data_IF_449710838056
#
_entry.id   IF_449710838056
#
_cell.length_a   1.000
_cell.length_b   1.000
_cell.length_c   1.000
_cell.angle_alpha   90.00
_cell.angle_beta   90.00
_cell.angle_gamma   90.00
#
_symmetry.space_group_name_H-M   'P 1'
#
loop_
_entity.id
_entity.type
_entity.pdbx_description
1 polymer ?
#
# COMPACT_ATOMS: atom_id res chain seq x y z
N UNK A 1 10.32 -6.88 -3.81
CA UNK A 1 9.00 -6.19 -2.68
C UNK A 1 7.55 -5.79 -2.63
N UNK A 2 7.51 -5.02 -4.01
CA UNK A 2 5.70 -4.42 -3.93
C UNK A 2 5.28 -6.15 -4.30
N UNK A 3 5.02 -6.92 -4.58
CA UNK A 3 4.29 -8.33 -4.63
C UNK A 3 4.22 -8.93 -3.26
N UNK A 4 5.55 -9.18 -2.41
CA UNK A 4 5.30 -9.10 -1.24
C UNK A 4 5.10 -8.37 -0.07
N UNK A 5 4.44 -7.52 -0.60
CA UNK A 5 3.90 -6.21 0.88
C UNK A 5 2.56 -5.92 0.01
N UNK A 6 2.64 -6.05 -1.15
CA UNK A 6 0.85 -5.80 -1.61
C UNK A 6 -0.31 -6.76 -0.99
N UNK A 7 0.07 -7.72 -0.31
CA UNK A 7 -0.99 -8.44 0.54
C UNK A 7 -1.19 -8.08 1.85
N UNK A 8 0.31 -7.66 2.66
CA UNK A 8 0.16 -6.60 4.00
C UNK A 8 -0.80 -5.65 3.94
N UNK A 9 -0.42 -4.69 3.16
CA UNK A 9 -1.09 -3.62 2.53
C UNK A 9 -2.34 -3.41 2.59
N UNK A 10 -2.84 -4.55 1.52
CA UNK A 10 -4.42 -5.00 1.43
C UNK A 10 -5.02 -5.27 2.26
N UNK A 11 -4.43 -6.08 3.44
CA UNK A 11 -5.09 -6.17 5.02
C UNK A 11 -5.43 -5.22 5.61
N UNK A 12 -4.13 -4.05 5.40
CA UNK A 12 -4.60 -2.98 6.51
C UNK A 12 -5.81 -2.21 5.66
N UNK A 13 -5.96 -1.75 4.45
CA UNK A 13 -6.74 -1.30 3.75
C UNK A 13 -8.00 -2.25 4.12
N UNK A 14 -8.19 -2.93 4.04
CA UNK A 14 -9.86 -3.91 4.27
C UNK A 14 -9.70 -3.70 5.49
N UNK A 15 -9.48 -3.70 6.60
CA UNK A 15 -9.48 -3.65 8.02
C UNK A 15 -10.05 -2.28 8.23
N UNK A 16 -9.82 -0.76 7.58
CA UNK A 16 -9.85 0.64 7.81
C UNK A 16 -11.54 0.40 6.53
N UNK A 17 -10.98 0.00 5.82
CA UNK A 17 -12.64 -0.33 5.09
C UNK A 17 -13.95 -0.56 5.83
N UNK A 18 -13.81 -1.95 6.51
CA UNK A 18 -14.34 -2.30 7.16
C UNK A 18 -15.22 -1.61 7.83
N UNK A 19 -14.13 -0.90 8.59
CA UNK A 19 -14.60 0.25 9.91
C UNK A 19 -15.44 1.49 9.27
N UNK A 20 -15.60 1.53 8.02
CA UNK A 20 -16.47 2.60 7.55
C UNK A 20 -17.86 2.50 8.31
N UNK A 21 -18.81 3.40 8.50
CA UNK A 21 -20.05 3.14 8.99
C UNK A 21 -21.04 3.04 7.93
N UNK A 22 -21.74 2.15 7.61
CA UNK A 22 -22.73 2.00 6.38
C UNK A 22 -23.58 2.83 6.18
N UNK A 23 -23.83 3.85 7.81
CA UNK A 23 -25.21 4.90 7.53
C UNK A 23 -24.57 6.38 7.04
N UNK A 24 -22.69 6.90 7.06
CA UNK A 24 -22.52 7.72 5.99
C UNK A 24 -22.74 7.16 4.54
N UNK A 25 -22.60 6.14 4.18
CA UNK A 25 -22.41 5.71 2.87
C UNK A 25 -23.85 5.93 2.39
N UNK A 26 -25.08 5.27 3.07
CA UNK A 26 -26.44 5.62 2.68
C UNK A 26 -26.87 7.02 2.70
N UNK A 27 -26.64 7.58 3.81
CA UNK A 27 -26.58 9.20 3.71
C UNK A 27 -26.06 10.21 2.54
N UNK A 28 -24.86 9.32 2.15
CA UNK A 28 -24.46 10.19 1.31
C UNK A 28 -25.12 10.02 -0.70
N UNK A 29 -25.93 9.02 -0.48
CA UNK A 29 -26.48 8.26 -1.46
C UNK A 29 -27.82 9.31 -1.13
N UNK A 30 -28.65 9.76 -0.42
CA UNK A 30 -29.70 10.29 -0.58
C UNK A 30 -29.26 11.75 -0.74
N UNK A 31 -28.22 12.31 -0.41
CA UNK A 31 -27.62 14.14 -0.45
C UNK A 31 -27.15 13.33 -1.76
N UNK A 32 -27.25 12.08 -3.03
CA UNK A 32 -27.41 12.47 -4.19
C UNK A 32 -25.94 12.22 -4.64
N UNK A 33 -24.70 12.37 -3.66
CA UNK A 33 -23.57 11.72 -4.06
C UNK A 33 -23.05 11.49 -5.17
N UNK A 34 -22.25 11.26 -6.08
CA UNK A 34 -22.02 10.03 -6.92
C UNK A 34 -20.87 9.31 -6.14
N UNK A 35 -20.32 8.07 -6.98
CA UNK A 35 -18.80 7.15 -6.49
C UNK A 35 -17.99 8.15 -6.71
N UNK A 36 -17.48 9.15 -7.28
CA UNK A 36 -16.42 9.63 -7.30
C UNK A 36 -16.49 10.65 -5.85
N UNK A 37 -17.35 11.74 -5.84
CA UNK A 37 -17.62 12.22 -4.71
C UNK A 37 -17.69 11.05 -3.17
N UNK A 38 -18.29 9.98 -3.51
CA UNK A 38 -18.27 9.69 -2.43
C UNK A 38 -17.06 9.08 -2.12
N UNK A 39 -16.19 8.56 -3.27
CA UNK A 39 -14.51 8.32 -2.54
C UNK A 39 -13.98 9.07 -1.99
N UNK A 40 -13.67 10.57 -2.66
CA UNK A 40 -13.03 11.59 -2.62
C UNK A 40 -13.66 12.50 -1.13
N UNK A 41 -14.74 12.49 -0.93
CA UNK A 41 -15.16 13.20 0.38
C UNK A 41 -15.62 12.24 1.60
N UNK A 42 -15.43 10.94 1.25
CA UNK A 42 -15.75 9.96 2.55
C UNK A 42 -15.04 8.79 3.04
N UNK A 43 -14.99 8.10 1.92
CA UNK A 43 -14.09 6.89 1.67
C UNK A 43 -12.65 7.53 1.97
N UNK A 44 -12.18 7.92 1.34
CA UNK A 44 -10.52 8.46 0.90
C UNK A 44 -10.50 8.76 2.29
N UNK A 45 -11.23 10.37 2.76
CA UNK A 45 -10.65 10.89 3.97
C UNK A 45 -10.89 10.01 5.68
N UNK A 46 -12.00 8.98 5.47
CA UNK A 46 -12.09 8.06 6.57
C UNK A 46 -10.62 7.02 6.61
N UNK A 47 -10.62 6.07 5.24
CA UNK A 47 -9.26 5.70 5.35
C UNK A 47 -7.63 6.27 5.69
N UNK A 48 -7.67 7.72 5.60
CA UNK A 48 -6.26 8.49 5.72
C UNK A 48 -5.71 7.55 6.80
N UNK A 49 -6.11 7.42 7.83
CA UNK A 49 -4.92 6.85 8.67
C UNK A 49 -4.37 5.18 7.90
N UNK A 50 -5.00 4.33 7.73
CA UNK A 50 -4.89 3.16 7.05
C UNK A 50 -3.62 3.59 5.91
N UNK A 51 -3.64 4.78 4.56
CA UNK A 51 -2.90 5.37 3.79
C UNK A 51 -1.46 5.51 4.22
N UNK A 52 -1.67 6.74 5.57
CA UNK A 52 -0.48 6.87 6.21
C UNK A 52 0.48 5.61 6.44
N UNK A 53 -0.12 5.15 7.29
CA UNK A 53 0.20 4.09 8.31
C UNK A 53 1.22 3.15 6.76
N UNK A 54 0.58 2.54 5.39
CA UNK A 54 0.97 1.93 4.47
C UNK A 54 1.82 2.64 3.66
N UNK A 55 2.24 3.91 3.66
CA UNK A 55 3.12 4.37 3.26
C UNK A 55 4.28 4.16 4.06
N UNK A 56 4.47 4.98 5.50
CA UNK A 56 5.27 4.65 6.45
C UNK A 56 6.36 3.60 6.23
N UNK A 57 4.98 2.10 6.18
CA UNK A 57 5.89 0.91 6.27
C UNK A 57 6.64 0.62 4.75
N UNK A 58 5.77 0.96 3.55
CA UNK A 58 6.34 1.17 2.66
C UNK A 58 7.59 1.72 2.33
N UNK A 59 7.80 2.81 2.68
CA UNK A 59 9.01 3.39 2.50
C UNK A 59 10.20 3.09 3.35
N UNK A 60 9.62 2.56 4.81
CA UNK A 60 10.55 2.30 5.83
C UNK A 60 11.09 1.04 5.02
N UNK A 61 10.69 -0.02 4.65
CA UNK A 61 11.01 -1.62 4.15
C UNK A 61 11.57 -0.99 2.39
N UNK A 62 11.41 -0.17 1.77
CA UNK A 62 12.18 0.27 0.40
C UNK A 62 13.48 0.78 0.70
N UNK A 63 13.54 0.98 2.17
CA UNK A 63 15.47 1.93 2.32
C UNK A 63 16.13 0.43 2.83
N UNK A 64 14.96 -0.49 3.01
CA UNK A 64 15.88 -1.98 3.95
C UNK A 64 16.11 -2.54 2.44
N UNK A 65 15.37 -2.47 1.45
CA UNK A 65 15.87 -3.61 0.52
C UNK A 65 17.32 -4.63 0.34
N UNK A 66 18.28 -3.99 0.82
CA UNK A 66 19.75 -4.35 0.21
C UNK A 66 19.26 -6.31 1.15
N UNK A 67 18.89 -6.36 2.29
CA UNK A 67 19.11 -7.84 2.66
C UNK A 67 18.50 -8.37 2.03
N UNK A 68 17.06 -8.10 1.66
CA UNK A 68 16.70 -9.05 0.02
C UNK A 68 17.34 -9.16 -0.99
N UNK A 69 18.05 -8.21 -1.85
CA UNK A 69 18.47 -8.16 -2.70
C UNK A 69 19.90 -9.39 -2.73
N UNK A 70 20.23 -9.08 -1.67
CA UNK A 70 21.68 -10.04 -1.24
C UNK A 70 21.07 -11.54 -0.68
N UNK A 71 19.86 -11.62 -0.54
CA UNK A 71 19.03 -13.30 -0.16
C UNK A 71 18.78 -13.48 -1.47
N UNK A 72 18.58 -12.80 -2.18
CA UNK A 72 17.74 -13.28 -3.42
C UNK A 72 18.87 -13.72 -4.76
N UNK A 73 19.93 -13.08 -4.46
CA UNK A 73 21.11 -12.98 -5.65
C UNK A 73 22.33 -13.38 -4.93
N UNK A 74 22.59 -13.62 -3.80
CA UNK A 74 23.52 -14.30 -2.89
C UNK A 74 24.80 -13.02 -3.50
N UNK A 75 24.55 -11.50 -3.32
CA UNK A 75 25.10 -10.48 -4.19
C UNK A 75 25.91 -10.45 -5.53
N UNK A 76 25.05 -11.30 -6.16
CA UNK A 76 25.14 -10.86 -8.11
C UNK A 76 24.48 -9.93 -7.93
N UNK A 77 25.28 -9.40 -9.94
CA UNK A 77 25.88 -9.79 -10.22
C UNK A 77 27.32 -9.11 -9.34
N UNK A 78 28.06 -9.14 -8.63
CA UNK A 78 29.08 -8.44 -7.90
C UNK A 78 30.37 -8.95 -9.50
N UNK A 79 30.58 -8.14 -9.87
CA UNK A 79 31.71 -9.23 -11.37
C UNK A 79 31.29 -10.22 -12.27
N UNK A 80 29.72 -10.12 -12.64
CA UNK A 80 29.37 -10.87 -13.92
C UNK A 80 29.35 -10.51 -15.22
N UNK A 81 29.96 -8.88 -15.11
CA UNK A 81 30.12 -8.36 -16.53
C UNK A 81 32.39 -7.93 -16.93
N UNK A 82 33.18 -8.46 -15.88
CA UNK A 82 34.30 -8.63 -15.88
C UNK A 82 34.66 -9.59 -17.04
N UNK A 83 34.82 -8.99 -18.34
CA UNK A 83 35.57 -9.73 -19.07
C UNK A 83 36.67 -10.24 -18.77
N UNK A 84 36.81 -11.43 -18.48
CA UNK A 84 38.24 -12.01 -18.30
C UNK A 84 39.34 -11.90 -19.44
N UNK A 85 40.40 -11.58 -19.53
CA UNK A 85 41.06 -11.26 -20.53
C UNK A 85 41.88 -12.59 -20.25
#
# INVERSE_FOLDING_TARGET
MTWQMSGYIMIIYIAYIQGIPRSLVEASEIDGANSFERFRYIIFPLIAPAFTVSMFLTLSNSFKIFDQNVALTAGAPYNSTVVKE
#
